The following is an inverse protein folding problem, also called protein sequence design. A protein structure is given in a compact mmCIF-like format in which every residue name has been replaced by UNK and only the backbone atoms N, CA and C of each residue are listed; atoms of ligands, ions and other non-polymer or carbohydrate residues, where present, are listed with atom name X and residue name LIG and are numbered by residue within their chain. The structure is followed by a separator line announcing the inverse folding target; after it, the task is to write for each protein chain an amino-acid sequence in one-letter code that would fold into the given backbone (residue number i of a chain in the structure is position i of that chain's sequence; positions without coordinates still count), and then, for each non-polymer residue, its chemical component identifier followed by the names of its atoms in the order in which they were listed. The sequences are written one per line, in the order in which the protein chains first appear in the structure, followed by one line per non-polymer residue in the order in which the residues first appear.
data_IF_339685314861
#
_entry.id   IF_339685314861
#
_cell.length_a   1.000
_cell.length_b   1.000
_cell.length_c   1.000
_cell.angle_alpha   90.00
_cell.angle_beta   90.00
_cell.angle_gamma   90.00
#
_symmetry.space_group_name_H-M   'P 1'
#
loop_
_entity.id
_entity.type
_entity.pdbx_description
1 polymer ?
#
# COMPACT_ATOMS: atom_id res chain seq x y z
N UNK A 1 5.17 -14.92 32.10
CA UNK A 1 4.30 -13.86 32.40
C UNK A 1 5.02 -12.34 31.99
N UNK A 2 6.37 -12.47 32.13
CA UNK A 2 7.02 -11.44 31.47
C UNK A 2 7.04 -11.00 30.10
N UNK A 3 7.53 -12.41 29.15
CA UNK A 3 7.29 -12.44 28.02
C UNK A 3 5.91 -11.71 27.19
N UNK A 4 5.03 -11.94 27.62
CA UNK A 4 3.59 -11.54 27.11
C UNK A 4 3.26 -10.26 27.52
N UNK A 5 4.00 -9.69 28.71
CA UNK A 5 3.58 -8.37 29.09
C UNK A 5 4.46 -7.12 27.94
N UNK A 6 5.65 -8.50 27.74
CA UNK A 6 6.62 -7.31 26.75
C UNK A 6 5.95 -7.39 25.39
N UNK A 7 5.41 -8.16 25.36
CA UNK A 7 4.90 -8.21 23.60
C UNK A 7 3.42 -7.32 24.07
N UNK A 8 2.85 -7.17 24.53
CA UNK A 8 1.75 -6.14 24.91
C UNK A 8 2.28 -4.56 25.00
N UNK A 9 3.12 -4.73 25.81
CA UNK A 9 3.88 -2.89 25.89
C UNK A 9 4.32 -3.08 24.03
N UNK A 10 5.02 -3.43 23.27
CA UNK A 10 5.52 -3.32 22.28
C UNK A 10 4.52 -3.67 21.21
N UNK A 11 2.82 -4.21 21.47
CA UNK A 11 2.33 -3.81 20.44
C UNK A 11 1.81 -2.98 20.72
N UNK A 12 1.21 -2.13 21.66
CA UNK A 12 0.72 -0.93 22.54
C UNK A 12 1.62 0.24 21.84
N UNK A 13 3.07 0.71 22.33
CA UNK A 13 3.93 1.20 21.25
C UNK A 13 3.87 1.56 19.67
N UNK A 14 3.71 -0.18 19.31
CA UNK A 14 4.26 0.04 17.88
C UNK A 14 2.57 0.78 17.09
N UNK A 15 1.24 -0.11 17.91
CA UNK A 15 -0.45 0.53 17.10
C UNK A 15 -0.09 2.16 17.32
N UNK A 16 0.85 3.03 18.36
CA UNK A 16 0.93 4.63 18.51
C UNK A 16 1.73 5.23 17.28
N UNK A 17 2.67 4.19 17.16
CA UNK A 17 3.80 4.75 16.05
C UNK A 17 3.18 4.28 14.68
N UNK A 18 2.51 3.25 14.47
CA UNK A 18 1.68 3.08 13.07
C UNK A 18 0.52 4.34 13.17
N UNK A 19 0.03 4.77 14.04
CA UNK A 19 -1.29 5.54 14.20
C UNK A 19 -0.37 7.06 13.48
N UNK A 20 0.82 6.79 14.18
CA UNK A 20 1.71 8.16 13.91
C UNK A 20 2.38 8.56 12.22
N UNK A 21 2.98 7.04 11.61
CA UNK A 21 3.18 7.56 10.50
C UNK A 21 2.39 7.05 9.35
N UNK A 22 0.77 6.31 9.76
CA UNK A 22 -0.45 6.19 8.94
C UNK A 22 -0.88 7.15 8.52
N UNK A 23 -0.70 8.04 9.57
CA UNK A 23 -1.61 9.47 9.17
C UNK A 23 -1.37 10.82 8.68
N UNK A 24 0.48 10.69 8.79
CA UNK A 24 1.41 11.68 7.96
C UNK A 24 1.99 11.18 6.83
N UNK A 25 1.86 11.86 5.70
CA UNK A 25 1.81 10.88 4.11
C UNK A 25 3.87 11.08 4.23
N UNK A 26 4.58 10.51 3.73
CA UNK A 26 5.75 10.37 3.53
C UNK A 26 6.82 9.90 4.83
N UNK A 27 6.34 9.16 5.38
CA UNK A 27 6.53 9.01 7.00
C UNK A 27 6.64 7.33 6.89
N UNK A 28 7.94 6.60 5.51
CA UNK A 28 7.61 4.85 5.59
C UNK A 28 7.85 4.30 6.76
N UNK A 29 6.64 3.34 7.14
CA UNK A 29 7.50 2.09 8.33
C UNK A 29 8.90 1.92 8.20
N UNK A 30 9.41 1.82 7.14
CA UNK A 30 10.97 1.76 6.68
C UNK A 30 11.89 2.63 7.20
N UNK A 31 11.39 3.65 7.92
CA UNK A 31 12.59 4.71 8.84
C UNK A 31 12.31 4.09 10.02
N UNK A 32 11.45 3.66 10.64
CA UNK A 32 11.08 3.59 11.60
C UNK A 32 11.77 1.90 12.19
N UNK A 33 11.51 1.04 11.00
CA UNK A 33 12.04 -0.09 11.58
C UNK A 33 13.66 -0.35 11.14
N UNK A 34 14.25 0.77 10.28
CA UNK A 34 15.81 0.55 9.93
C UNK A 34 16.19 1.82 11.33
N UNK A 35 15.76 3.12 11.94
CA UNK A 35 15.98 3.09 13.40
C UNK A 35 15.85 2.18 15.17
N UNK A 36 14.27 1.01 14.58
CA UNK A 36 15.13 0.15 15.68
C UNK A 36 15.90 -0.43 15.20
N UNK A 37 16.29 -1.23 14.14
CA UNK A 37 17.24 -2.04 14.21
C UNK A 37 18.79 -1.70 14.50
N UNK A 38 18.96 -0.12 14.09
CA UNK A 38 20.22 0.14 14.80
C UNK A 38 20.46 0.75 15.64
N UNK A 39 19.48 0.27 17.14
CA UNK A 39 19.30 0.08 18.50
C UNK A 39 19.23 -1.29 18.99
N UNK A 40 19.06 -2.18 17.53
CA UNK A 40 18.93 -3.40 18.52
C UNK A 40 19.96 -4.43 19.27
N UNK A 41 20.93 -4.14 18.78
CA UNK A 41 22.59 -4.63 20.44
C UNK A 41 22.11 -4.03 21.51
N UNK A 42 21.15 -2.88 22.28
CA UNK A 42 20.77 -2.31 23.12
C UNK A 42 19.70 -2.96 23.78
N UNK A 43 18.55 -3.23 22.88
CA UNK A 43 16.90 -3.35 22.54
C UNK A 43 17.37 -4.97 23.10
N UNK A 44 17.89 -5.75 22.84
CA UNK A 44 18.24 -7.26 22.78
C UNK A 44 18.86 -7.13 24.24
N UNK A 45 19.07 -6.89 25.15
CA UNK A 45 19.38 -6.98 26.55
C UNK A 45 18.12 -6.62 27.08
N UNK A 46 17.16 -5.45 27.01
CA UNK A 46 15.66 -5.72 27.66
C UNK A 46 14.25 -5.87 26.99
N UNK A 47 14.51 -6.79 25.85
CA UNK A 47 13.25 -7.11 25.35
C UNK A 47 13.97 -8.26 24.64
N UNK A 48 12.21 -9.39 24.25
CA UNK A 48 12.45 -10.64 23.39
C UNK A 48 12.57 -10.28 22.12
N UNK A 49 13.12 -10.73 21.39
CA UNK A 49 13.20 -11.06 19.94
C UNK A 49 11.65 -10.52 19.53
N UNK A 50 10.64 -11.34 20.00
CA UNK A 50 9.42 -11.55 19.56
C UNK A 50 9.01 -10.44 19.88
N UNK A 51 8.85 -9.62 20.98
CA UNK A 51 8.29 -8.42 21.94
C UNK A 51 8.89 -7.62 20.60
N UNK A 52 10.23 -7.21 20.09
CA UNK A 52 10.35 -6.45 19.41
C UNK A 52 9.95 -6.38 17.57
N UNK A 53 9.48 -7.58 17.21
CA UNK A 53 9.27 -8.46 16.06
C UNK A 53 7.10 -7.83 16.18
N UNK A 54 6.90 -7.93 17.07
CA UNK A 54 5.62 -7.54 17.87
C UNK A 54 5.30 -5.98 17.62
N UNK A 55 6.11 -5.26 17.93
CA UNK A 55 6.55 -3.77 17.89
C UNK A 55 5.79 -3.36 16.07
N UNK A 56 7.05 -4.27 15.27
CA UNK A 56 7.54 -3.99 13.75
C UNK A 56 5.88 -4.46 13.11
N UNK A 57 5.39 -5.66 13.89
CA UNK A 57 4.25 -5.86 13.10
C UNK A 57 2.92 -5.00 13.86
N UNK A 58 2.80 -4.59 14.89
CA UNK A 58 1.95 -3.64 15.22
C UNK A 58 2.26 -1.86 14.44
N UNK A 59 2.88 -1.55 14.28
CA UNK A 59 3.18 -0.21 13.67
C UNK A 59 2.89 -1.30 12.18
N UNK A 60 3.44 -1.50 11.14
CA UNK A 60 3.06 -2.00 9.90
C UNK A 60 1.46 -2.23 9.59
N UNK A 61 0.82 -3.45 10.84
CA UNK A 61 -0.44 -3.43 10.33
C UNK A 61 -1.15 -2.38 10.57
N UNK A 62 -0.96 -1.31 11.85
CA UNK A 62 -1.83 0.00 12.11
C UNK A 62 -1.50 0.48 11.04
N UNK A 63 -0.56 1.35 10.57
CA UNK A 63 -0.15 2.24 9.51
C UNK A 63 -1.13 1.41 8.47
N UNK A 64 -0.48 0.39 7.54
CA UNK A 64 -1.36 -0.30 6.41
C UNK A 64 -3.39 0.29 6.40
N UNK A 65 -3.57 0.09 7.34
CA UNK A 65 -5.32 0.52 8.27
C UNK A 65 -5.20 1.89 7.98
N UNK A 66 -3.98 2.95 8.42
CA UNK A 66 -4.42 4.33 8.19
C UNK A 66 -4.16 5.22 7.19
N UNK A 67 -3.08 4.70 6.23
CA UNK A 67 -2.92 5.12 4.86
C UNK A 67 -3.47 5.46 3.93
N UNK A 68 -5.00 4.65 3.99
CA UNK A 68 -6.47 4.58 3.35
C UNK A 68 -6.47 6.80 3.71
N UNK A 69 -6.43 6.96 4.92
CA UNK A 69 -6.99 8.53 5.05
C UNK A 69 -6.59 9.73 4.42
N UNK A 70 -4.69 9.55 4.67
CA UNK A 70 -4.23 10.46 3.74
C UNK A 70 -4.48 10.20 2.23
N UNK A 71 -4.34 8.74 1.51
CA UNK A 71 -4.81 8.87 -0.56
C UNK A 71 -6.62 9.16 -0.19
N UNK A 72 -7.20 8.50 0.65
CA UNK A 72 -8.74 9.29 0.27
C UNK A 72 -8.55 10.74 0.53
N UNK A 73 -8.56 11.52 1.21
CA UNK A 73 -8.71 12.46 2.13
C UNK A 73 -8.17 13.85 1.43
N UNK A 74 -6.38 13.43 1.28
CA UNK A 74 -5.32 14.41 0.96
C UNK A 74 -4.67 13.85 -0.78
N UNK A 75 -5.39 12.44 -0.89
CA UNK A 75 -4.27 12.49 -2.43
C UNK A 75 -3.16 12.14 -2.09
N UNK A 76 -2.96 11.84 -1.01
CA UNK A 76 -1.12 11.57 -0.39
C UNK A 76 -0.68 9.99 -0.78
N UNK A 77 -0.73 9.26 -1.43
CA UNK A 77 -0.68 7.53 -1.34
C UNK A 77 0.44 7.66 -0.76
N UNK A 78 0.57 6.10 -0.63
CA UNK A 78 2.10 5.16 -0.65
C UNK A 78 2.06 4.39 -1.89
N UNK A 79 2.88 3.32 -2.11
CA UNK A 79 2.96 2.34 -3.06
C UNK A 79 1.41 1.62 -2.77
N UNK A 80 1.24 1.08 -1.93
CA UNK A 80 0.19 0.33 -1.55
C UNK A 80 -1.30 0.89 -1.84
N UNK A 81 -1.60 2.51 -1.81
CA UNK A 81 -2.60 2.77 -1.83
C UNK A 81 -2.59 3.99 -3.08
N UNK A 82 -1.58 3.76 -3.81
CA UNK A 82 -1.15 4.80 -5.34
C UNK A 82 -2.61 4.79 -5.92
N UNK A 83 -3.29 3.39 -6.25
CA UNK A 83 -4.29 3.05 -7.41
C UNK A 83 -5.79 3.59 -6.69
N UNK A 84 -5.49 3.52 -4.99
CA UNK A 84 -7.15 3.86 -4.30
C UNK A 84 -7.04 5.28 -4.35
N UNK A 85 -6.17 6.21 -4.54
CA UNK A 85 -6.59 7.69 -4.52
C UNK A 85 -7.55 8.22 -5.31
N UNK A 86 -7.93 7.56 -6.63
CA UNK A 86 -9.02 8.03 -7.40
C UNK A 86 -10.37 7.28 -7.36
N UNK A 87 -10.29 6.29 -6.94
CA UNK A 87 -11.79 5.67 -6.27
C UNK A 87 -11.67 6.56 -4.96
N UNK A 88 -10.95 6.60 -4.00
CA UNK A 88 -11.46 7.26 -2.81
C UNK A 88 -11.66 9.32 -3.35
N UNK A 89 -11.64 9.53 -4.39
CA UNK A 89 -11.26 11.28 -4.40
C UNK A 89 -12.75 10.77 -5.11
N UNK A 90 -13.44 9.98 -5.84
CA UNK A 90 -14.90 9.55 -6.36
C UNK A 90 -15.84 9.66 -5.27
N UNK A 91 -15.55 8.64 -4.37
CA UNK A 91 -15.90 8.80 -2.91
C UNK A 91 -16.24 10.03 -2.02
N UNK A 92 -14.98 9.99 -1.93
CA UNK A 92 -15.02 12.16 -1.12
C UNK A 92 -15.72 13.31 -1.82
N UNK A 93 -16.04 13.22 -3.22
CA UNK A 93 -16.83 13.82 -4.17
C UNK A 93 -18.11 13.62 -3.79
N UNK A 94 -18.39 12.54 -3.58
CA UNK A 94 -19.73 12.00 -3.70
C UNK A 94 -20.46 11.81 -1.77
N UNK A 95 -19.83 12.34 -1.14
CA UNK A 95 -20.11 12.44 0.14
C UNK A 95 -19.96 11.50 0.99
N UNK A 96 -18.78 10.33 0.30
CA UNK A 96 -19.14 9.27 0.70
C UNK A 96 -17.37 8.87 1.20
N UNK A 97 -16.77 9.62 1.39
CA UNK A 97 -15.38 9.26 1.68
C UNK A 97 -14.84 8.52 3.05
N UNK A 98 -15.83 8.47 4.21
CA UNK A 98 -15.88 7.40 5.38
C UNK A 98 -16.06 5.96 4.91
N UNK A 99 -17.29 5.70 3.73
CA UNK A 99 -17.49 4.74 3.29
C UNK A 99 -16.17 3.76 2.44
N UNK A 100 -15.24 4.54 1.88
CA UNK A 100 -14.43 4.17 0.70
C UNK A 100 -13.48 3.57 1.83
N UNK A 101 -12.78 4.49 3.26
CA UNK A 101 -12.53 3.62 4.12
C UNK A 101 -12.81 2.63 4.89
N UNK A 102 -13.96 2.99 5.17
CA UNK A 102 -14.60 1.43 5.78
C UNK A 102 -14.48 -0.17 4.91
N UNK A 103 -14.50 0.09 3.45
CA UNK A 103 -14.34 -1.07 2.20
C UNK A 103 -12.93 -1.06 2.86
N UNK A 104 -12.06 -0.56 2.37
CA UNK A 104 -10.68 -1.37 2.32
C UNK A 104 -10.45 -1.51 3.97
N UNK A 105 -10.85 -0.74 5.21
CA UNK A 105 -10.34 -1.64 6.16
C UNK A 105 -11.53 -3.04 6.50
N UNK A 106 -12.37 -3.66 5.97
CA UNK A 106 -13.66 -4.27 6.25
C UNK A 106 -12.38 -5.62 5.03
N UNK A 107 -11.75 -4.92 3.99
CA UNK A 107 -11.10 -5.55 3.24
C UNK A 107 -10.01 -5.99 3.91
N UNK A 108 -8.86 -5.26 4.19
CA UNK A 108 -7.59 -5.70 5.40
C UNK A 108 -7.89 -6.13 6.42
N UNK A 109 -8.95 -6.13 6.87
CA UNK A 109 -8.57 -7.39 8.46
C UNK A 109 -9.35 -8.52 7.88
N UNK A 110 -10.48 -8.92 6.80
CA UNK A 110 -11.30 -10.54 6.74
C UNK A 110 -9.56 -10.78 5.66
N UNK A 111 -8.43 -9.68 4.40
CA UNK A 111 -7.52 -10.46 4.12
C UNK A 111 -6.62 -10.95 5.28
N UNK A 112 -6.44 -9.98 6.37
CA UNK A 112 -5.38 -10.33 7.38
C UNK A 112 -6.01 -12.20 7.76
N UNK A 113 -7.22 -11.79 7.81
CA UNK A 113 -7.86 -12.97 9.04
C UNK A 113 -7.50 -14.24 8.09
N UNK A 114 -7.98 -14.53 6.90
CA UNK A 114 -7.81 -14.95 6.02
C UNK A 114 -6.68 -16.22 5.42
N UNK A 115 -5.42 -15.09 5.51
CA UNK A 115 -4.13 -14.91 4.85
C UNK A 115 -3.70 -15.91 5.84
N UNK A 116 -3.69 -15.48 6.92
CA UNK A 116 -3.47 -16.15 8.48
C UNK A 116 -3.91 -17.47 8.74
N UNK A 117 -5.19 -17.56 8.39
CA UNK A 117 -5.74 -19.19 8.61
C UNK A 117 -4.99 -20.41 7.92
N UNK A 118 -4.91 -19.19 6.13
CA UNK A 118 -4.34 -20.18 5.06
C UNK A 118 -2.84 -20.36 5.35
N UNK A 119 -2.08 -19.57 6.28
CA UNK A 119 -0.49 -19.55 5.80
C UNK A 119 0.07 -20.62 6.13
N UNK A 120 -0.16 -21.65 6.91
CA UNK A 120 0.55 -23.28 6.65
C UNK A 120 -0.10 -23.65 5.07
N UNK A 121 -0.89 -23.74 4.35
CA UNK A 121 -0.78 -24.27 3.44
C UNK A 121 0.09 -23.70 2.26
N UNK A 122 0.14 -22.18 2.31
CA UNK A 122 0.90 -20.98 2.00
C UNK A 122 2.11 -21.11 1.69
N UNK A 123 2.81 -21.76 3.17
CA UNK A 123 4.20 -21.81 3.46
C UNK A 123 4.80 -22.87 2.79
N UNK A 124 3.28 -24.22 2.84
CA UNK A 124 4.20 -25.57 2.02
C UNK A 124 4.06 -25.45 0.62
N UNK A 125 3.46 -24.63 -0.29
CA UNK A 125 3.37 -24.43 -1.33
C UNK A 125 4.55 -23.69 -2.29
N UNK A 126 4.49 -22.51 -1.31
CA UNK A 126 6.01 -21.46 -2.10
C UNK A 126 7.13 -22.10 -2.01
N UNK A 127 7.87 -23.07 -1.34
CA UNK A 127 8.82 -23.93 -2.03
C UNK A 127 8.23 -24.61 -3.43
N UNK A 128 8.00 -25.29 -3.95
CA UNK A 128 7.23 -25.64 -4.76
C UNK A 128 7.20 -24.84 -6.23
N UNK A 129 6.48 -23.72 -6.12
CA UNK A 129 6.23 -22.31 -7.13
C UNK A 129 7.85 -21.84 -7.24
N UNK A 130 8.30 -20.94 -6.30
CA UNK A 130 9.16 -20.43 -6.19
C UNK A 130 10.46 -20.29 -7.42
N UNK A 131 11.02 -21.43 -7.64
CA UNK A 131 12.30 -21.69 -8.47
C UNK A 131 11.98 -21.37 -9.93
N UNK A 132 10.20 -22.04 -9.98
CA UNK A 132 9.47 -21.64 -11.43
C UNK A 132 9.91 -20.38 -11.42
N UNK A 133 8.83 -19.38 -10.73
CA UNK A 133 8.71 -17.88 -10.71
C UNK A 133 10.10 -17.30 -11.16
N UNK A 134 11.01 -17.57 -10.29
CA UNK A 134 12.57 -17.06 -10.45
C UNK A 134 12.99 -17.08 -11.99
N UNK A 135 13.06 -18.26 -12.24
CA UNK A 135 13.34 -18.84 -13.23
C UNK A 135 12.91 -17.85 -14.82
N UNK A 136 11.45 -18.08 -14.85
CA UNK A 136 10.36 -17.06 -15.79
C UNK A 136 9.83 -15.60 -15.11
N UNK A 137 11.21 -15.24 -14.39
CA UNK A 137 10.61 -13.52 -13.83
C UNK A 137 10.31 -12.86 -14.68
N UNK A 138 11.09 -12.60 -15.88
CA UNK A 138 11.46 -11.29 -16.37
C UNK A 138 9.73 -12.12 -17.54
N UNK A 139 9.85 -13.08 -18.16
CA UNK A 139 8.50 -13.53 -18.87
C UNK A 139 7.47 -13.03 -18.17
N UNK A 140 6.97 -13.55 -16.86
CA UNK A 140 6.14 -12.91 -16.15
C UNK A 140 5.69 -11.73 -16.02
N UNK A 141 6.67 -10.87 -15.70
CA UNK A 141 6.57 -9.06 -15.75
C UNK A 141 5.93 -8.81 -17.38
N UNK A 142 6.96 -9.61 -18.29
CA UNK A 142 6.47 -9.11 -19.78
C UNK A 142 4.77 -9.26 -20.13
N UNK A 143 4.47 -10.59 -19.83
CA UNK A 143 3.23 -10.85 -19.62
C UNK A 143 2.49 -10.02 -19.33
N UNK A 144 2.45 -9.46 -17.81
CA UNK A 144 1.75 -8.76 -17.24
C UNK A 144 1.71 -7.34 -17.62
N UNK A 145 2.85 -6.36 -17.88
CA UNK A 145 2.84 -5.34 -18.64
C UNK A 145 2.14 -5.88 -19.34
N UNK A 146 2.56 -6.61 -20.65
CA UNK A 146 1.27 -6.43 -22.54
C UNK A 146 0.02 -6.91 -21.47
N UNK A 147 -0.14 -7.34 -20.83
CA UNK A 147 -1.68 -7.53 -20.76
C UNK A 147 -2.27 -6.47 -20.06
N UNK A 148 -2.27 -5.42 -19.11
CA UNK A 148 -2.08 -4.35 -18.45
C UNK A 148 -2.80 -3.57 -20.30
N UNK A 149 -1.41 -3.22 -20.60
CA UNK A 149 -1.50 -2.39 -22.22
C UNK A 149 -2.58 -3.02 -22.95
N UNK A 150 -2.79 -4.18 -22.95
CA UNK A 150 -3.75 -4.60 -24.14
C UNK A 150 -5.35 -4.93 -23.32
N UNK A 151 -5.46 -4.37 -21.95
CA UNK A 151 -6.89 -3.84 -21.47
C UNK A 151 -7.26 -2.60 -21.77
N UNK A 152 -6.64 -1.89 -22.23
CA UNK A 152 -6.85 -0.02 -22.22
C UNK A 152 -7.11 -0.36 -23.96
N UNK A 153 -8.33 0.68 -24.01
CA UNK A 153 -8.47 0.88 -25.48
C UNK A 153 -7.19 1.91 -26.51
N UNK A 154 -7.17 2.58 -25.66
CA UNK A 154 -5.80 3.22 -26.53
C UNK A 154 -4.53 3.27 -25.93
N UNK A 155 -4.51 1.76 -26.85
CA UNK A 155 -3.38 1.18 -25.98
C UNK A 155 -1.75 1.58 -26.39
N UNK A 156 -1.89 2.46 -27.68
CA UNK A 156 -0.30 3.40 -27.85
C UNK A 156 -0.29 4.37 -26.12
N UNK A 157 -1.68 5.22 -26.34
CA UNK A 157 -1.43 5.96 -25.28
C UNK A 157 -0.95 5.59 -23.73
N UNK A 158 -1.47 4.18 -23.17
CA UNK A 158 -1.21 3.11 -22.61
C UNK A 158 0.40 2.80 -22.49
N UNK A 159 0.80 2.35 -23.36
CA UNK A 159 2.55 2.15 -23.96
C UNK A 159 3.17 3.56 -23.29
N UNK A 160 2.70 4.58 -24.01
CA UNK A 160 3.44 5.76 -24.15
C UNK A 160 3.67 6.13 -22.34
N UNK A 161 2.46 6.39 -21.67
CA UNK A 161 2.01 6.32 -20.04
C UNK A 161 3.43 5.56 -19.44
N UNK A 162 3.55 4.33 -19.87
CA UNK A 162 3.73 3.38 -18.98
C UNK A 162 5.41 3.64 -19.30
N UNK A 163 6.02 3.83 -20.39
CA UNK A 163 7.38 4.08 -20.44
C UNK A 163 7.67 5.41 -20.17
N UNK A 164 6.96 6.23 -20.18
CA UNK A 164 7.59 7.48 -19.44
C UNK A 164 7.39 7.53 -18.03
N UNK A 165 6.41 7.00 -17.26
CA UNK A 165 6.61 6.89 -16.02
C UNK A 165 7.88 5.53 -15.63
N UNK A 166 8.09 4.32 -16.56
CA UNK A 166 9.39 3.31 -16.09
C UNK A 166 10.40 3.83 -16.22
N UNK A 167 10.84 4.94 -17.48
CA UNK A 167 11.95 5.58 -17.89
C UNK A 167 12.48 6.77 -16.15
N UNK A 168 11.13 7.13 -16.16
CA UNK A 168 11.36 7.90 -14.91
C UNK A 168 11.45 7.46 -13.66
N UNK A 169 10.41 6.09 -13.46
CA UNK A 169 11.22 4.99 -12.36
C UNK A 169 12.73 4.52 -12.51
N UNK A 170 13.07 4.69 -13.54
CA UNK A 170 14.08 4.14 -14.24
C UNK A 170 15.90 5.38 -13.65
N UNK A 171 15.59 6.27 -13.81
CA UNK A 171 16.14 7.61 -13.45
C UNK A 171 16.19 8.11 -11.97
N UNK A 172 15.15 8.18 -11.70
CA UNK A 172 14.95 8.31 -10.44
C UNK A 172 15.49 7.17 -9.18
N UNK A 173 15.01 5.76 -9.34
CA UNK A 173 15.91 5.12 -8.54
C UNK A 173 17.50 4.86 -8.85
N UNK A 174 17.49 5.57 -9.92
CA UNK A 174 19.78 4.98 -10.32
C UNK A 174 20.48 6.60 -9.22
N UNK A 175 19.45 7.18 -8.76
CA UNK A 175 20.04 8.60 -8.33
C UNK A 175 21.06 8.27 -6.73
N UNK A 176 21.95 8.53 -6.42
CA UNK A 176 22.10 7.83 -5.32
C UNK A 176 21.76 8.54 -3.99
N UNK A 177 21.57 9.88 -4.22
CA UNK A 177 21.56 10.72 -2.85
C UNK A 177 20.02 11.11 -2.44
N UNK A 178 19.01 10.69 -3.41
CA UNK A 178 18.10 10.96 -3.43
C UNK A 178 17.16 10.40 -2.04
N UNK A 179 17.02 10.93 -1.20
CA UNK A 179 15.93 10.54 0.05
C UNK A 179 14.60 10.52 -0.31
N UNK A 180 14.06 9.10 -0.09
CA UNK A 180 12.69 8.75 0.12
C UNK A 180 12.37 8.83 -1.54
N UNK A 181 12.56 8.41 -2.42
CA UNK A 181 12.08 8.76 -3.85
C UNK A 181 10.82 8.36 -4.16
N UNK A 182 10.07 7.21 -3.57
CA UNK A 182 8.74 6.70 -3.79
C UNK A 182 8.35 8.16 -3.50
N UNK A 183 8.33 8.87 -2.61
CA UNK A 183 7.54 9.69 -2.24
C UNK A 183 6.83 10.91 -3.11
N UNK A 184 8.30 11.80 -4.03
CA UNK A 184 7.61 12.36 -5.03
C UNK A 184 7.56 12.16 -6.47
N UNK A 185 7.62 10.80 -6.50
CA UNK A 185 7.32 9.81 -7.82
C UNK A 185 5.93 9.50 -7.67
N UNK A 186 5.14 9.15 -6.38
CA UNK A 186 4.09 8.33 -6.31
C UNK A 186 2.86 9.59 -6.01
N UNK A 187 3.05 10.94 -5.25
CA UNK A 187 2.06 11.66 -4.89
C UNK A 187 2.42 12.36 -6.08
N UNK A 188 3.43 12.82 -7.26
CA UNK A 188 3.12 13.31 -8.48
C UNK A 188 2.43 12.60 -9.37
N UNK A 189 2.57 11.39 -9.73
CA UNK A 189 1.80 10.42 -10.82
C UNK A 189 0.48 9.97 -10.00
N UNK A 190 0.39 10.25 -8.90
CA UNK A 190 -1.30 9.52 -8.34
C UNK A 190 -1.91 10.86 -7.73
N UNK A 191 -0.97 11.56 -6.88
CA UNK A 191 -1.97 12.51 -6.30
C UNK A 191 -1.93 13.67 -6.45
N UNK A 192 -1.25 14.78 -6.77
CA UNK A 192 -1.01 16.08 -7.29
C UNK A 192 -1.64 15.98 -8.69
N UNK A 193 -1.91 15.01 -9.38
CA UNK A 193 -2.14 14.71 -10.86
C UNK A 193 -3.74 14.65 -10.95
N UNK A 194 -4.16 13.88 -9.81
CA UNK A 194 -5.44 14.10 -9.70
C UNK A 194 -6.18 15.41 -9.46
N UNK A 195 -5.48 15.78 -7.95
CA UNK A 195 -5.93 17.35 -7.16
C UNK A 195 -5.88 17.98 -8.18
N UNK A 196 -4.93 18.34 -9.09
CA UNK A 196 -4.90 19.48 -9.92
C UNK A 196 -6.13 19.49 -11.69
N UNK A 197 -6.45 18.03 -12.27
CA UNK A 197 -7.37 17.17 -12.27
C UNK A 197 -8.88 17.65 -11.91
N UNK A 198 -9.00 17.79 -10.94
CA UNK A 198 -10.39 18.17 -9.99
C UNK A 198 -10.20 19.66 -9.57
N UNK A 199 -9.11 20.54 -9.61
CA UNK A 199 -9.74 21.68 -9.72
C UNK A 199 -10.78 22.33 -10.65
N UNK A 200 -10.78 21.62 -11.78
CA UNK A 200 -11.47 21.90 -13.17
C UNK A 200 -13.05 21.34 -12.82
N UNK A 201 -13.17 20.76 -11.47
CA UNK A 201 -14.15 19.90 -11.92
C UNK A 201 -15.59 20.16 -10.77
N UNK A 202 -15.05 20.97 -9.73
CA UNK A 202 -16.18 21.56 -8.74
C UNK A 202 -15.59 22.67 -7.55
N UNK A 203 -16.54 22.95 -6.48
CA UNK A 203 -16.53 24.38 -5.85
C UNK A 203 -16.07 23.96 -4.44
N UNK A 204 -17.04 22.71 -3.72
CA UNK A 204 -16.84 22.76 -3.00
C UNK A 204 -17.23 20.86 -2.16
N UNK A 205 -16.70 20.17 -1.44
CA UNK A 205 -16.59 18.80 -0.76
C UNK A 205 -17.90 18.95 -0.43
N UNK A 206 -18.70 18.09 -0.39
CA UNK A 206 -20.22 17.77 -0.16
C UNK A 206 -19.75 17.44 1.43
N UNK A 207 -20.77 17.41 2.47
CA UNK A 207 -21.30 17.14 3.71
C UNK A 207 -20.87 15.80 3.44
N UNK A 208 -19.62 14.97 4.49
CA UNK A 208 -19.31 13.23 4.37
C UNK A 208 -20.39 12.93 5.68
N UNK A 209 -21.38 11.95 4.99
CA UNK A 209 -22.32 11.27 5.34
C UNK A 209 -21.20 9.80 6.47
N UNK A 210 -22.14 9.82 7.54
CA UNK A 210 -21.85 8.37 8.23
C UNK A 210 -22.37 7.19 7.83
N UNK A 211 -22.37 7.31 6.46
CA UNK A 211 -23.37 6.23 6.17
C UNK A 211 -22.93 4.78 6.82
N UNK A 212 -24.41 3.81 6.71
CA UNK A 212 -23.91 2.53 7.27
C UNK A 212 -23.61 1.81 6.26
N UNK A 213 -22.69 0.64 6.70
CA UNK A 213 -21.91 0.03 5.12
C UNK A 213 -23.68 -0.60 4.36
N UNK A 214 -23.10 -0.32 3.29
CA UNK A 214 -24.16 -0.84 2.03
C UNK A 214 -23.72 -2.02 2.18
N UNK A 215 -25.17 -2.71 2.32
CA UNK A 215 -24.81 -4.11 2.71
C UNK A 215 -24.00 -5.00 1.50
N UNK A 216 -22.84 -5.76 2.13
CA UNK A 216 -22.42 -6.33 1.33
C UNK A 216 -22.88 -7.48 0.97
N UNK A 217 -23.37 -8.05 0.11
CA UNK A 217 -23.81 -9.44 -0.88
C UNK A 217 -22.57 -10.34 -0.12
N UNK A 218 -22.83 -11.21 0.73
CA UNK A 218 -22.21 -12.62 0.80
C UNK A 218 -21.23 -13.40 -0.10
N UNK A 219 -21.74 -13.28 -1.41
CA UNK A 219 -21.67 -14.13 -2.28
C UNK A 219 -20.19 -13.58 -3.03
N UNK A 220 -20.16 -12.18 -3.53
CA UNK A 220 -19.44 -11.20 -3.89
C UNK A 220 -18.13 -10.84 -2.92
N UNK A 221 -18.77 -10.79 -1.45
CA UNK A 221 -17.63 -10.83 -0.75
C UNK A 221 -16.41 -12.03 -0.61
N UNK A 222 -17.01 -13.32 -0.15
CA UNK A 222 -16.19 -14.53 -0.38
C UNK A 222 -15.31 -14.95 -1.33
N UNK A 223 -15.77 -14.15 -3.07
CA UNK A 223 -15.41 -14.06 -3.88
C UNK A 223 -13.99 -13.62 -3.84
N UNK A 224 -14.15 -12.08 -3.34
CA UNK A 224 -13.21 -11.44 -3.37
C UNK A 224 -12.20 -11.59 -2.31
N UNK A 225 -12.45 -12.48 -1.33
CA UNK A 225 -11.92 -12.84 -0.12
C UNK A 225 -11.03 -14.05 -0.86
N UNK A 226 -11.18 -14.65 -1.86
CA UNK A 226 -10.46 -15.93 -2.14
C UNK A 226 -9.49 -15.14 -3.07
N UNK A 227 -9.87 -14.41 -4.12
CA UNK A 227 -9.11 -13.52 -5.29
C UNK A 227 -7.88 -12.63 -4.46
N UNK A 228 -8.65 -11.83 -3.23
CA UNK A 228 -7.60 -11.71 -2.66
C UNK A 228 -6.18 -11.79 -2.22
N UNK A 229 -6.74 -13.43 -1.55
CA UNK A 229 -5.75 -14.46 -1.56
C UNK A 229 -4.61 -14.90 -2.46
N UNK A 230 -5.10 -15.11 -3.85
CA UNK A 230 -4.05 -15.55 -4.79
C UNK A 230 -3.42 -13.60 -5.25
N UNK A 231 -4.14 -12.71 -5.21
CA UNK A 231 -3.38 -11.56 -5.73
C UNK A 231 -1.87 -11.26 -4.67
N UNK A 232 -2.75 -11.24 -3.12
CA UNK A 232 -1.10 -11.10 -2.25
C UNK A 232 -0.40 -12.31 -2.37
N UNK A 233 -0.48 -13.39 -2.46
CA UNK A 233 0.76 -14.42 -3.33
C UNK A 233 1.25 -13.94 -4.33
N UNK A 234 0.91 -13.21 -5.41
CA UNK A 234 1.15 -12.62 -6.76
C UNK A 234 1.99 -11.26 -6.39
N UNK A 235 1.49 -10.55 -5.25
CA UNK A 235 2.45 -9.24 -4.64
C UNK A 235 3.75 -9.91 -4.15
N UNK A 236 3.60 -10.90 -3.23
CA UNK A 236 4.70 -11.43 -2.41
C UNK A 236 6.00 -12.24 -3.43
N UNK A 237 5.45 -12.74 -4.64
CA UNK A 237 6.11 -13.26 -5.79
C UNK A 237 6.69 -12.95 -6.38
N UNK A 238 6.10 -11.87 -7.20
CA UNK A 238 6.31 -10.83 -8.29
C UNK A 238 6.84 -9.31 -7.53
N UNK A 239 8.48 -8.87 -7.81
CA UNK A 239 8.66 -7.96 -7.47
C UNK A 239 7.86 -6.31 -8.13
N UNK A 240 7.99 -5.10 -7.78
CA UNK A 240 7.35 -4.02 -8.67
C UNK A 240 5.90 -4.68 -8.74
N UNK A 241 5.44 -5.42 -8.35
CA UNK A 241 3.39 -5.42 -8.32
C UNK A 241 3.16 -4.97 -7.34
N UNK A 242 2.21 -3.93 -7.29
CA UNK A 242 1.88 -3.28 -5.38
C UNK A 242 0.62 -4.33 -5.43
N UNK A 243 -0.05 -4.10 -4.40
CA UNK A 243 -1.25 -4.24 -3.94
C UNK A 243 -2.23 -3.63 -4.85
N UNK A 244 -1.94 -2.57 -5.33
CA UNK A 244 -2.91 -2.15 -6.75
C UNK A 244 -3.05 -2.39 -7.56
N UNK A 245 -2.08 -3.02 -8.12
CA UNK A 245 -1.71 -3.73 -9.93
C UNK A 245 -2.98 -4.94 -9.01
N UNK A 246 -2.39 -5.83 -8.33
CA UNK A 246 -2.86 -7.20 -8.17
C UNK A 246 -4.47 -7.34 -7.95
N UNK A 247 -4.77 -6.09 -6.96
CA UNK A 247 -6.27 -6.28 -6.94
C UNK A 247 -7.32 -5.86 -8.15
N UNK A 248 -6.41 -4.98 -9.43
CA UNK A 248 -6.93 -5.13 -11.07
C UNK A 248 -7.25 -6.15 -11.16
N UNK A 249 -5.88 -7.10 -11.13
CA UNK A 249 -6.19 -8.34 -11.86
C UNK A 249 -7.29 -9.15 -11.30
N UNK A 250 -7.86 -8.97 -9.68
CA UNK A 250 -8.46 -10.23 -8.30
C UNK A 250 -9.73 -9.48 -8.95
N UNK A 251 -10.07 -8.22 -9.17
CA UNK A 251 -11.24 -7.77 -9.75
C UNK A 251 -11.77 -8.54 -10.63
N UNK A 252 -10.81 -8.64 -11.94
CA UNK A 252 -11.26 -9.44 -13.25
C UNK A 252 -11.91 -10.66 -12.80
N UNK A 253 -11.34 -11.49 -11.81
CA UNK A 253 -11.60 -13.09 -10.83
C UNK A 253 -13.45 -12.77 -10.67
N UNK A 254 -13.38 -11.93 -10.03
CA UNK A 254 -14.61 -11.58 -8.77
C UNK A 254 -15.59 -11.11 -9.86
N UNK A 255 -15.46 -10.39 -11.34
CA UNK A 255 -16.65 -9.88 -12.21
C UNK A 255 -16.99 -8.66 -11.21
N UNK A 256 -16.95 -8.46 -10.37
CA UNK A 256 -17.33 -7.48 -9.23
C UNK A 256 -16.43 -6.01 -9.75
N UNK A 257 -16.89 -5.34 -10.71
CA UNK A 257 -16.37 -3.72 -11.62
C UNK A 257 -16.20 -2.74 -10.83
N UNK A 258 -16.85 -2.35 -9.78
CA UNK A 258 -17.13 -1.49 -9.22
C UNK A 258 -16.26 -0.50 -7.81
N UNK A 259 -16.23 0.69 -7.93
CA UNK A 259 -15.24 1.58 -6.95
C UNK A 259 -15.50 0.84 -5.33
N UNK A 260 -16.43 -0.18 -5.27
CA UNK A 260 -17.10 -0.63 -3.48
C UNK A 260 -15.79 -1.96 -3.41
N UNK A 261 -16.07 -2.83 -5.26
CA UNK A 261 -15.21 -3.96 -5.15
C UNK A 261 -14.09 -3.77 -4.94
N UNK A 262 -13.32 -2.72 -5.65
CA UNK A 262 -12.19 -2.42 -5.61
C UNK A 262 -11.41 -1.76 -3.92
N UNK A 263 -12.48 -0.77 -3.15
CA UNK A 263 -11.75 -0.61 -2.15
C UNK A 263 -11.55 -1.61 -1.12
N UNK A 264 -12.38 -2.63 -1.08
CA UNK A 264 -12.43 -3.58 -0.40
C UNK A 264 -11.30 -5.05 -0.78
N UNK A 265 -11.28 -5.14 -2.09
CA UNK A 265 -10.21 -5.79 -2.55
C UNK A 265 -8.76 -5.19 -2.53
N UNK A 266 -8.69 -3.74 -2.36
CA UNK A 266 -7.25 -3.48 -2.09
C UNK A 266 -7.10 -3.38 -1.26
N UNK A 267 -7.80 -3.11 -0.05
CA UNK A 267 -7.38 -3.77 1.79
C UNK A 267 -7.04 -4.74 1.95
N UNK A 268 -8.02 -6.01 1.45
CA UNK A 268 -8.09 -7.61 1.64
C UNK A 268 -6.76 -7.77 0.69
N UNK A 269 -6.07 -7.50 -0.51
CA UNK A 269 -4.41 -7.85 -0.73
C UNK A 269 -3.34 -7.12 0.25
N UNK A 270 -3.65 -6.14 0.32
CA UNK A 270 -2.71 -5.19 1.25
C UNK A 270 -2.68 -6.11 2.57
N UNK A 271 -3.77 -5.84 3.47
CA UNK A 271 -3.93 -6.65 4.29
C UNK A 271 -2.84 -8.09 4.50
N UNK A 272 -3.41 -8.83 3.41
CA UNK A 272 -2.95 -10.53 3.23
C UNK A 272 -1.84 -10.44 2.65
N UNK A 273 -1.29 -9.70 1.88
CA UNK A 273 -0.16 -9.22 1.56
C UNK A 273 0.81 -9.31 2.53
N UNK A 274 0.67 -8.60 3.52
CA UNK A 274 1.83 -8.59 5.07
C UNK A 274 2.01 -9.77 5.24
N UNK A 275 0.59 -11.03 5.56
CA UNK A 275 0.88 -12.31 6.51
C UNK A 275 1.36 -13.04 5.42
N UNK A 276 1.03 -12.92 3.90
CA UNK A 276 1.66 -13.97 3.35
C UNK A 276 3.25 -13.42 2.99
N UNK A 277 3.85 -12.38 2.99
CA UNK A 277 5.05 -11.94 3.01
C UNK A 277 5.74 -12.68 4.13
N UNK A 278 5.47 -12.72 5.54
CA UNK A 278 5.68 -13.65 6.83
C UNK A 278 5.84 -15.12 6.14
N UNK A 279 4.92 -15.52 5.40
CA UNK A 279 5.14 -16.87 5.18
C UNK A 279 6.14 -17.08 4.03
N UNK A 280 6.54 -15.90 2.97
CA UNK A 280 7.72 -16.09 2.35
C UNK A 280 9.03 -15.54 3.24
N UNK A 281 8.93 -15.01 4.18
CA UNK A 281 10.08 -15.02 4.70
C UNK A 281 11.25 -16.54 5.48
N UNK A 282 9.45 -17.50 5.84
CA UNK A 282 9.78 -18.53 6.45
C UNK A 282 10.56 -19.77 5.27
N UNK A 283 9.89 -19.66 4.15
CA UNK A 283 9.60 -20.48 2.91
C UNK A 283 10.97 -20.65 2.34
N UNK A 284 11.35 -19.09 2.08
CA UNK A 284 12.85 -18.93 1.02
C UNK A 284 13.61 -17.82 1.88
N UNK A 285 13.31 -17.74 3.18
CA UNK A 285 14.55 -17.02 4.04
C UNK A 285 15.11 -15.04 3.15
N UNK A 286 13.78 -14.90 2.80
CA UNK A 286 13.92 -13.75 1.84
C UNK A 286 12.64 -12.49 1.71
N UNK A 287 12.65 -11.39 2.80
CA UNK A 287 11.89 -10.53 2.63
C UNK A 287 11.52 -9.96 1.30
N UNK A 288 10.06 -9.70 1.82
CA UNK A 288 9.21 -8.80 0.60
C UNK A 288 8.52 -7.78 0.73
N UNK A 289 8.54 -7.27 2.08
CA UNK A 289 8.22 -6.17 2.67
C UNK A 289 9.41 -5.53 3.56
N UNK A 290 9.18 -4.52 3.55
CA UNK A 290 10.76 -3.21 4.62
C UNK A 290 9.88 -3.73 5.63
N UNK A 291 8.87 -4.29 6.46
CA UNK A 291 8.57 -4.20 7.80
C UNK A 291 9.25 -5.73 8.26
N UNK A 292 9.19 -7.02 6.98
CA UNK A 292 9.58 -7.94 7.42
C UNK A 292 11.14 -8.14 6.57
N UNK A 293 12.03 -7.16 6.15
CA UNK A 293 13.19 -7.08 6.24
C UNK A 293 13.99 -7.15 7.68
N UNK A 294 12.87 -6.21 8.34
CA UNK A 294 13.24 -5.56 9.62
C UNK A 294 12.97 -7.09 10.32
N UNK A 295 11.98 -7.77 10.76
CA UNK A 295 11.54 -9.35 11.36
C UNK A 295 12.58 -10.27 10.65
N UNK A 296 13.49 -10.15 9.89
CA UNK A 296 14.36 -10.77 9.32
C UNK A 296 15.75 -10.56 9.79
N UNK A 297 15.86 -9.76 10.31
CA UNK A 297 17.27 -9.23 10.58
C UNK A 297 17.24 -9.37 12.42
N UNK A 298 16.10 -9.69 13.18
CA UNK A 298 15.79 -10.13 14.53
C UNK A 298 15.48 -11.13 14.45
N UNK A 299 14.72 -11.98 13.73
CA UNK A 299 14.55 -13.82 13.50
C UNK A 299 15.38 -14.07 12.35
N UNK A 300 16.72 -14.73 12.61
CA UNK A 300 17.35 -14.48 11.37
C UNK A 300 17.15 -16.00 10.58
N UNK A 301 16.57 -16.86 11.50
CA UNK A 301 15.82 -18.12 10.96
C UNK A 301 14.84 -18.63 11.61
N UNK A 302 13.74 -17.96 11.46
CA UNK A 302 12.40 -17.71 11.99
C UNK A 302 11.69 -19.57 11.98
N UNK A 303 11.49 -20.15 13.07
CA UNK A 303 10.48 -21.38 12.78
C UNK A 303 9.69 -21.05 12.41
N UNK A 304 8.36 -22.11 12.28
CA UNK A 304 7.16 -22.09 12.43
C UNK A 304 6.11 -21.76 13.04
N UNK A 305 6.40 -21.92 14.27
CA UNK A 305 5.78 -21.09 15.32
C UNK A 305 5.48 -19.86 15.91
N UNK A 306 7.03 -18.95 15.79
CA UNK A 306 7.12 -17.84 15.77
C UNK A 306 6.65 -17.05 14.42
N UNK A 307 6.48 -17.28 13.06
CA UNK A 307 5.29 -17.02 12.20
C UNK A 307 4.16 -16.56 12.24
N UNK A 308 3.72 -18.39 12.94
CA UNK A 308 2.70 -18.33 13.55
C UNK A 308 2.17 -17.25 14.46
N UNK A 309 3.03 -17.11 15.62
CA UNK A 309 2.29 -16.12 16.48
C UNK A 309 2.93 -14.66 15.40
N UNK A 310 3.60 -14.48 15.02
CA UNK A 310 3.60 -13.37 14.01
C UNK A 310 2.60 -12.83 13.25
N UNK A 311 1.48 -13.85 13.22
CA UNK A 311 0.69 -13.69 12.19
C UNK A 311 -0.73 -13.91 13.04
N UNK A 312 -0.57 -14.12 14.24
CA UNK A 312 -1.67 -14.31 15.53
C UNK A 312 -1.62 -12.89 15.63
N UNK A 313 -0.47 -12.00 16.19
CA UNK A 313 -0.18 -10.48 16.56
C UNK A 313 -0.42 -9.81 15.67
N UNK A 314 -0.34 -9.87 14.06
CA UNK A 314 -1.06 -9.59 13.24
C UNK A 314 -2.78 -9.36 13.19
N UNK A 315 -3.52 -10.39 13.36
CA UNK A 315 -4.75 -10.38 13.63
C UNK A 315 -5.52 -9.70 14.87
N UNK A 316 -4.75 -9.39 15.90
CA UNK A 316 -4.85 -9.19 17.50
C UNK A 316 -4.88 -7.24 17.23
N UNK A 317 -3.67 -7.31 16.40
CA UNK A 317 -3.59 -6.08 16.20
C UNK A 317 -4.81 -5.19 15.21
N UNK A 318 -4.89 -5.65 13.96
CA UNK A 318 -5.93 -5.34 13.07
C UNK A 318 -7.22 -4.88 14.14
N UNK A 319 -7.60 -5.64 14.75
CA UNK A 319 -9.27 -5.53 15.92
C UNK A 319 -8.79 -4.62 16.36
N UNK A 320 -7.46 -3.69 16.57
CA UNK A 320 -7.17 -2.61 17.29
C UNK A 320 -7.20 -1.34 16.75
N UNK A 321 -6.59 -1.44 15.81
CA UNK A 321 -6.36 -0.55 14.12
C UNK A 321 -7.92 0.26 13.52
N UNK A 322 -8.60 -1.08 13.52
CA UNK A 322 -10.14 -0.45 13.42
C UNK A 322 -10.86 0.27 13.99
N UNK A 323 -11.33 0.72 15.33
CA UNK A 323 -11.83 1.78 15.99
C UNK A 323 -10.84 3.11 15.35
N UNK A 324 -9.59 2.88 16.13
CA UNK A 324 -8.72 3.71 15.91
C UNK A 324 -8.34 4.72 14.48
N UNK A 325 -8.39 3.96 13.29
CA UNK A 325 -8.81 4.69 12.09
C UNK A 325 -10.03 4.97 11.59
N UNK A 326 -11.33 4.41 12.15
CA UNK A 326 -12.85 5.13 12.21
C UNK A 326 -12.70 6.08 12.79
N UNK A 327 -12.46 5.98 14.06
CA UNK A 327 -12.51 6.89 14.83
C UNK A 327 -11.43 8.72 13.81
N UNK A 328 -10.33 8.46 13.18
CA UNK A 328 -9.61 9.77 13.03
C UNK A 328 -9.93 9.56 11.45
N UNK A 329 -10.49 9.06 10.97
CA UNK A 329 -11.82 9.07 9.37
C UNK A 329 -12.42 9.99 9.83
N UNK A 330 -13.42 9.58 10.58
CA UNK A 330 -14.53 10.76 10.92
C UNK A 330 -14.49 11.97 11.16
N UNK A 331 -12.90 11.77 11.95
CA UNK A 331 -12.16 13.83 12.44
C UNK A 331 -11.77 14.30 11.15
N UNK A 332 -11.03 13.96 10.24
CA UNK A 332 -10.87 14.02 8.92
C UNK A 332 -12.15 14.43 8.15
N UNK A 333 -13.30 13.97 7.93
CA UNK A 333 -14.44 13.86 7.11
C UNK A 333 -14.80 15.09 7.75
N UNK A 334 -15.27 15.30 8.94
CA UNK A 334 -15.69 16.25 9.64
C UNK A 334 -14.86 17.40 9.21
N UNK A 335 -13.52 17.75 9.29
CA UNK A 335 -12.80 18.78 9.45
C UNK A 335 -12.83 19.18 7.69
N UNK A 336 -12.64 18.47 7.12
CA UNK A 336 -12.17 18.70 5.60
C UNK A 336 -13.45 19.39 4.60
N UNK A 337 -14.33 18.95 5.38
CA UNK A 337 -15.83 19.40 4.56
C UNK A 337 -16.18 21.23 5.07
N UNK A 338 -15.53 21.53 6.54
CA UNK A 338 -15.26 23.10 6.61
C UNK A 338 -14.62 23.84 5.61
N UNK A 339 -13.73 23.49 5.08
CA UNK A 339 -12.88 24.22 3.56
C UNK A 339 -13.45 24.24 2.67
N UNK A 340 -13.26 25.63 2.05
CA UNK A 340 -13.31 25.68 0.29
C UNK A 340 -12.96 24.70 -0.34
N UNK A 341 -12.87 24.33 -0.84
CA UNK A 341 -12.51 23.07 -1.54
C UNK A 341 -11.04 23.49 -2.43
N UNK A 342 -11.14 24.74 -3.21
CA UNK A 342 -10.06 24.92 -3.75
C UNK A 342 -8.92 25.53 -2.73
N UNK A 343 -9.50 26.43 -2.20
CA UNK A 343 -8.43 26.30 -0.98
C UNK A 343 -7.67 24.80 -0.05
N UNK A 344 -8.11 24.08 -0.38
CA UNK A 344 -7.87 22.59 0.45
C UNK A 344 -7.51 22.00 -0.51
N UNK A 345 -7.66 22.07 -2.35
CA UNK A 345 -6.83 21.38 -3.12
C UNK A 345 -5.05 22.21 -3.07
N UNK A 346 -4.98 23.45 -2.95
CA UNK A 346 -3.72 24.35 -3.36
C UNK A 346 -3.27 24.35 -1.81
N UNK A 347 -3.65 24.66 -0.82
CA UNK A 347 -3.14 23.64 0.94
C UNK A 347 -2.48 22.35 0.35
N UNK A 348 -3.16 21.37 0.15
CA UNK A 348 -2.41 19.74 -0.20
C UNK A 348 -1.37 19.93 -0.79
N UNK A 349 -1.27 20.65 -2.20
CA UNK A 349 -0.61 20.83 -3.24
C UNK A 349 0.67 21.03 -2.71
N UNK A 350 0.62 22.71 -1.98
CA UNK A 350 1.49 23.21 -0.92
C UNK A 350 2.32 22.37 -0.04
N UNK A 351 1.33 21.54 0.74
CA UNK A 351 1.79 20.99 1.43
C UNK A 351 2.73 19.72 1.06
N UNK A 352 2.42 18.83 0.14
CA UNK A 352 3.14 17.73 -0.86
C UNK A 352 4.05 18.43 -1.03
N UNK A 353 4.07 19.56 -1.52
CA UNK A 353 5.48 20.49 -2.11
C UNK A 353 6.71 20.27 -0.99
N UNK A 354 6.07 20.94 0.01
CA UNK A 354 6.79 21.23 1.34
C UNK A 354 7.46 20.26 1.97
N UNK A 355 6.89 19.06 1.94
CA UNK A 355 6.84 17.76 2.39
C UNK A 355 8.00 16.93 1.30
N UNK A 356 7.82 16.93 0.29
CA UNK A 356 8.81 16.59 -0.87
C UNK A 356 10.24 17.60 -0.71
N UNK A 357 10.17 18.33 -0.59
CA UNK A 357 11.32 19.24 -0.23
C UNK A 357 12.19 19.02 1.08
N UNK A 358 11.32 18.68 2.05
CA UNK A 358 11.84 18.47 3.55
C UNK A 358 12.52 17.26 3.02
N UNK A 359 11.91 15.85 2.36
CA UNK A 359 11.82 14.49 2.49
C UNK A 359 13.58 14.17 1.42
N UNK A 360 12.90 15.20 0.07
CA UNK A 360 14.11 14.67 -1.06
C UNK A 360 14.59 16.17 -1.14
N UNK A 361 14.50 17.29 -0.67
CA UNK A 361 15.17 18.19 -1.36
C UNK A 361 14.83 18.67 -2.75
N UNK A 362 15.54 19.54 -3.59
CA UNK A 362 15.28 20.53 -4.66
C UNK A 362 14.57 19.11 -5.80
N UNK A 363 15.61 18.18 -5.70
CA UNK A 363 15.75 17.03 -6.57
C UNK A 363 14.15 16.67 -6.45
N UNK A 364 13.68 16.39 -5.76
CA UNK A 364 12.52 15.98 -5.13
C UNK A 364 11.59 16.42 -5.66
N UNK A 365 11.17 17.69 -5.94
CA UNK A 365 10.46 19.28 -6.40
C UNK A 365 10.56 18.60 -8.12
N UNK A 366 11.66 18.61 -8.36
CA UNK A 366 11.42 18.38 -10.08
C UNK A 366 10.95 17.52 -10.12
N UNK A 367 11.48 16.02 -9.73
CA UNK A 367 10.55 14.91 -9.78
C UNK A 367 8.79 15.11 -9.37
N UNK A 368 8.56 15.40 -8.61
CA UNK A 368 7.04 15.67 -8.22
C UNK A 368 6.18 16.53 -9.24
N UNK A 369 7.12 17.36 -9.77
CA UNK A 369 6.49 18.27 -11.19
C UNK A 369 6.86 17.27 -12.56
N UNK A 370 7.57 16.80 -12.56
CA UNK A 370 7.50 15.70 -13.62
C UNK A 370 6.82 14.31 -13.73
N UNK A 371 6.50 14.03 -12.40
CA UNK A 371 5.61 13.03 -12.37
C UNK A 371 4.27 13.06 -11.82
N UNK A 372 3.96 14.41 -11.89
CA UNK A 372 2.48 15.32 -11.85
C UNK A 372 1.86 15.35 -12.99
N UNK A 373 2.87 15.75 -14.24
CA UNK A 373 3.11 15.97 -15.74
C UNK A 373 2.23 15.01 -16.07
N UNK A 374 3.54 13.86 -15.87
CA UNK A 374 3.03 12.55 -16.59
C UNK A 374 1.53 11.96 -16.20
N UNK A 375 1.47 11.97 -14.74
CA UNK A 375 0.50 11.53 -14.37
C UNK A 375 -1.15 11.82 -14.96
N UNK A 376 -1.25 13.11 -14.88
CA UNK A 376 -2.23 13.77 -15.90
C UNK A 376 -2.78 13.29 -17.48
N UNK A 377 -1.80 12.31 -18.04
CA UNK A 377 -2.05 12.05 -19.15
C UNK A 377 -2.90 10.77 -19.16
N UNK A 378 -3.07 9.98 -18.36
CA UNK A 378 -3.74 9.03 -18.10
C UNK A 378 -5.55 9.78 -18.04
N UNK A 379 -5.87 10.85 -17.33
CA UNK A 379 -7.22 11.52 -17.19
C UNK A 379 -7.38 12.39 -18.40
N UNK A 380 -6.32 12.43 -19.15
CA UNK A 380 -6.76 13.58 -20.39
C UNK A 380 -7.37 12.37 -21.33
N UNK A 381 -6.13 11.74 -21.41
CA UNK A 381 -6.11 10.55 -22.51
C UNK A 381 -7.62 9.20 -22.54
N UNK A 382 -8.00 9.18 -21.06
CA UNK A 382 -8.75 7.97 -21.18
C UNK A 382 -7.77 7.15 -20.81
N UNK A 383 -7.01 6.69 -20.41
CA UNK A 383 -6.47 5.01 -20.05
C UNK A 383 -6.07 4.87 -18.60
N UNK A 384 -6.00 3.84 -18.39
CA UNK A 384 -6.46 3.41 -16.44
C UNK A 384 -4.94 4.17 -16.58
N UNK A 385 -5.00 4.45 -14.73
CA UNK A 385 -3.90 4.90 -14.32
C UNK A 385 -3.09 3.84 -13.66
N UNK A 386 -3.00 2.78 -14.03
CA UNK A 386 -2.23 1.53 -13.69
C UNK A 386 -1.10 1.42 -14.39
N UNK A 387 -1.09 2.50 -15.68
CA UNK A 387 -0.01 2.76 -16.80
C UNK A 387 1.19 2.89 -15.94
N UNK A 388 0.75 4.28 -14.67
CA UNK A 388 1.86 5.53 -14.10
C UNK A 388 2.30 3.98 -13.43
N UNK A 389 1.89 2.71 -12.88
CA UNK A 389 2.89 1.53 -12.40
C UNK A 389 4.18 1.47 -13.09
N UNK A 390 4.19 1.96 -14.26
CA UNK A 390 5.28 1.33 -14.93
C UNK A 390 7.03 2.08 -14.38
N UNK A 391 6.62 2.82 -13.52
CA UNK A 391 7.71 3.83 -12.57
C UNK A 391 8.04 2.68 -11.16
N UNK A 392 7.68 1.64 -11.20
CA UNK A 392 8.28 1.02 -10.51
C UNK A 392 8.74 -0.45 -11.22
N UNK A 393 7.30 -1.32 -12.49
CA UNK A 393 7.46 -2.32 -13.04
C UNK A 393 8.73 -2.34 -13.99
N UNK A 394 9.17 -1.31 -14.72
CA UNK A 394 10.27 -1.14 -15.61
C UNK A 394 11.45 -1.08 -15.18
N UNK A 395 11.87 -0.63 -13.79
CA UNK A 395 12.95 -0.64 -13.07
C UNK A 395 13.19 -2.20 -12.68
N UNK A 396 12.53 -2.80 -12.33
CA UNK A 396 12.33 -4.12 -11.96
C UNK A 396 12.67 -4.89 -12.96
N UNK A 397 12.19 -4.85 -14.26
CA UNK A 397 12.30 -6.00 -15.56
C UNK A 397 13.62 -5.28 -15.61
N UNK A 398 14.52 -4.12 -15.59
CA UNK A 398 15.93 -4.04 -16.07
C UNK A 398 16.39 -4.30 -14.98
N UNK A 399 16.31 -4.63 -13.82
CA UNK A 399 17.29 -5.27 -12.53
C UNK A 399 17.32 -6.57 -12.93
N UNK A 400 16.33 -7.43 -13.45
CA UNK A 400 16.32 -8.94 -13.52
C UNK A 400 16.81 -9.45 -15.00
N UNK A 401 16.61 -8.19 -15.82
CA UNK A 401 17.36 -8.23 -17.17
C UNK A 401 18.59 -8.70 -17.24
N UNK A 402 19.53 -7.27 -16.28
CA UNK A 402 20.97 -7.47 -16.37
C UNK A 402 21.69 -8.03 -15.36
N UNK A 403 21.12 -9.20 -14.07
CA UNK A 403 21.91 -10.37 -13.40
C UNK A 403 21.06 -11.50 -13.81
#
# INVERSE_FOLDING_TARGET
MQLFVEIIIATAAGILTGTLTGICPGIHINLVVAFLISQIAILNKYADPISLCAFIIAVSITHIFLDFIPATFLGAPEESTALSVLPGHRYLMAGNGIMAIKLAMIGCFSGILLAALTLYPIIEFLPMIIPYIQKYMIFFLIIIILAMIQQNTKRIWAAIVFLLAGITGIIVFAMPNLREPLFPLLSGLFGTSTLLLSLKESNSIPQQFQTELIGIEKKPFMKSLIASQFAALIVALFPGISAGIASIFGMQLTRNNGDQGYMLLQGAVNGAGFVVSLGTLYAIQKARNGAVVGIQQILIEPTGAQIMICALISVIVACTAIPITLFIAKRFGKYITKINYKKTIIGIICFLILLTFILSGWIGIIILATTTAIGIIPGIKKVTRTMAMGCLLLPVVVHYWNG
#
